data_IF_140568600349
#
_entry.id   IF_140568600349
#
_cell.length_a   1.000
_cell.length_b   1.000
_cell.length_c   1.000
_cell.angle_alpha   90.00
_cell.angle_beta   90.00
_cell.angle_gamma   90.00
#
_symmetry.space_group_name_H-M   'P 1'
#
loop_
_entity.id
_entity.type
_entity.pdbx_description
1 polymer ?
#
# COMPACT_ATOMS: atom_id res chain seq x y z
N UNK A 1 2.18 7.70 13.28
CA UNK A 1 2.89 7.07 12.50
C UNK A 1 4.27 8.14 13.70
N UNK A 2 4.72 9.16 13.26
CA UNK A 2 6.29 9.55 14.14
C UNK A 2 5.72 10.06 15.27
N UNK A 3 4.66 10.44 15.74
CA UNK A 3 4.23 10.36 17.23
C UNK A 3 4.06 9.52 18.05
N UNK A 4 3.43 8.07 17.38
CA UNK A 4 3.29 6.59 18.00
C UNK A 4 4.94 6.00 18.07
N UNK A 5 6.11 6.31 17.44
CA UNK A 5 7.36 5.74 17.26
C UNK A 5 7.73 6.39 18.64
N UNK A 6 7.54 7.84 19.00
CA UNK A 6 7.75 8.47 20.22
C UNK A 6 7.42 8.11 21.80
N UNK A 7 5.67 8.25 21.22
CA UNK A 7 4.86 7.19 22.46
C UNK A 7 4.93 6.00 22.91
N UNK A 8 5.87 4.81 21.53
CA UNK A 8 6.38 3.92 22.34
C UNK A 8 7.99 3.77 22.99
N UNK A 9 8.35 5.50 23.27
CA UNK A 9 9.54 5.38 24.04
C UNK A 9 10.89 5.63 23.01
N UNK A 10 10.73 6.21 21.20
CA UNK A 10 12.03 6.43 20.85
C UNK A 10 12.30 7.19 20.52
N UNK A 11 13.30 8.10 21.32
CA UNK A 11 13.74 9.60 21.54
C UNK A 11 14.68 10.05 20.59
N UNK A 12 15.19 9.59 19.68
CA UNK A 12 16.16 9.45 18.27
C UNK A 12 15.78 9.53 17.17
N UNK A 13 16.41 10.00 16.09
CA UNK A 13 15.55 10.54 14.85
C UNK A 13 16.52 8.85 14.36
N UNK A 14 17.36 8.35 14.45
CA UNK A 14 17.73 6.78 13.63
C UNK A 14 16.81 5.73 14.17
N UNK A 15 15.97 5.86 15.72
CA UNK A 15 15.37 4.97 16.17
C UNK A 15 14.16 5.23 15.78
N UNK A 16 13.49 6.30 15.58
CA UNK A 16 12.16 6.42 14.76
C UNK A 16 12.21 6.10 13.18
N UNK A 17 13.59 6.32 12.41
CA UNK A 17 13.66 6.14 11.10
C UNK A 17 13.50 4.81 10.78
N UNK A 18 14.38 3.79 11.32
CA UNK A 18 14.15 2.22 11.43
C UNK A 18 12.79 1.67 11.63
N UNK A 19 11.35 1.90 12.31
CA UNK A 19 10.76 1.44 12.46
C UNK A 19 9.61 2.29 11.70
N UNK A 20 9.56 3.69 11.18
CA UNK A 20 8.91 4.54 10.36
C UNK A 20 9.49 4.48 8.87
N UNK A 21 10.46 4.01 8.62
CA UNK A 21 10.89 4.02 7.55
C UNK A 21 10.63 4.72 6.76
N UNK A 22 11.17 6.04 7.20
CA UNK A 22 10.99 7.10 7.02
C UNK A 22 12.25 7.91 6.51
N UNK A 23 12.83 9.13 6.00
CA UNK A 23 13.88 10.04 5.54
C UNK A 23 14.17 10.48 6.93
N UNK A 24 15.51 11.09 7.19
CA UNK A 24 15.75 11.49 8.50
C UNK A 24 14.99 12.91 8.20
N UNK A 25 15.20 13.85 7.67
CA UNK A 25 14.82 15.14 7.08
C UNK A 25 13.34 15.24 6.83
N UNK A 26 12.70 13.95 6.53
CA UNK A 26 11.13 14.15 6.74
C UNK A 26 10.77 13.53 8.47
N UNK A 27 11.59 12.91 8.75
CA UNK A 27 11.28 13.13 10.48
C UNK A 27 11.56 13.83 11.28
N UNK A 28 12.32 15.13 10.53
CA UNK A 28 12.96 16.34 11.06
C UNK A 28 11.63 17.16 11.23
N UNK A 29 11.09 17.23 9.66
CA UNK A 29 9.88 18.53 9.45
C UNK A 29 8.47 17.79 9.83
N UNK A 30 8.24 16.29 9.93
CA UNK A 30 7.03 16.13 10.89
C UNK A 30 7.43 16.06 12.37
N UNK A 31 8.43 15.88 13.11
CA UNK A 31 8.60 16.36 14.38
C UNK A 31 8.76 18.05 14.64
N UNK A 32 8.90 19.05 14.18
CA UNK A 32 9.07 20.36 14.22
C UNK A 32 7.17 20.28 13.98
N UNK A 33 6.56 19.93 13.31
CA UNK A 33 5.46 19.85 13.55
C UNK A 33 4.25 19.83 14.38
N UNK A 34 5.14 18.62 14.89
CA UNK A 34 4.43 18.39 15.77
C UNK A 34 4.68 18.76 17.43
N UNK A 35 5.99 19.27 17.21
CA UNK A 35 6.27 20.03 18.31
C UNK A 35 5.31 21.70 18.18
N UNK A 36 5.41 22.05 17.14
CA UNK A 36 3.98 23.60 16.79
C UNK A 36 2.94 23.41 17.59
N UNK A 37 2.49 22.19 17.21
CA UNK A 37 1.06 21.56 17.88
C UNK A 37 1.06 21.44 19.12
N UNK A 38 2.33 21.44 19.86
CA UNK A 38 2.92 20.94 21.37
C UNK A 38 2.22 19.82 21.67
N UNK A 39 2.44 18.99 20.78
CA UNK A 39 2.32 17.35 20.57
C UNK A 39 4.36 16.74 21.22
N UNK A 40 4.80 16.68 20.90
CA UNK A 40 6.37 16.80 20.89
C UNK A 40 7.32 18.02 21.87
N UNK A 41 7.81 17.30 22.59
CA UNK A 41 8.60 17.93 23.15
C UNK A 41 10.18 17.76 22.29
N UNK A 42 10.86 18.59 22.05
CA UNK A 42 12.77 18.51 21.75
C UNK A 42 13.38 18.95 22.56
N UNK A 43 14.16 17.97 23.19
CA UNK A 43 15.18 18.36 24.49
C UNK A 43 17.06 18.06 23.97
N UNK A 44 17.21 19.27 23.76
CA UNK A 44 19.24 18.94 22.76
C UNK A 44 19.95 18.93 24.56
N UNK A 45 20.44 17.65 24.53
CA UNK A 45 21.74 17.65 25.52
C UNK A 45 23.49 17.41 25.20
N UNK A 46 24.00 17.60 26.07
CA UNK A 46 25.54 17.67 25.96
C UNK A 46 25.60 15.88 25.89
N UNK A 47 26.08 15.50 24.50
CA UNK A 47 26.42 14.12 24.01
C UNK A 47 28.04 13.98 24.34
N UNK A 48 28.71 12.63 24.31
CA UNK A 48 29.90 12.69 24.98
C UNK A 48 30.69 13.33 23.36
N UNK A 49 31.91 13.69 23.98
CA UNK A 49 32.91 14.80 23.27
C UNK A 49 32.28 16.31 23.01
N UNK A 50 30.99 16.61 23.48
CA UNK A 50 30.53 17.58 22.93
C UNK A 50 29.59 17.67 22.30
N UNK A 51 29.24 16.90 21.06
CA UNK A 51 28.35 16.77 20.39
C UNK A 51 26.86 17.06 20.77
N UNK A 52 26.04 17.89 19.88
CA UNK A 52 24.64 17.98 20.33
C UNK A 52 24.33 16.57 20.30
N UNK A 53 23.62 15.97 21.19
CA UNK A 53 22.50 15.08 21.40
C UNK A 53 21.07 15.03 21.53
N UNK A 54 20.21 15.29 20.60
CA UNK A 54 18.50 15.36 20.07
C UNK A 54 17.52 14.06 20.75
N UNK A 55 17.10 14.25 21.64
CA UNK A 55 16.10 13.61 22.09
C UNK A 55 14.76 14.13 22.15
N UNK A 56 13.77 13.11 21.22
CA UNK A 56 12.30 13.85 21.48
C UNK A 56 11.29 12.71 22.47
N UNK A 57 10.35 13.70 23.04
CA UNK A 57 9.79 13.21 24.28
C UNK A 57 8.40 13.85 24.00
N UNK A 58 7.17 12.92 23.95
CA UNK A 58 5.51 13.04 23.94
C UNK A 58 5.00 13.99 25.05
N UNK A 59 4.34 14.65 24.54
CA UNK A 59 3.40 15.23 25.43
C UNK A 59 2.42 14.84 26.03
N UNK A 60 2.14 15.37 27.02
CA UNK A 60 0.69 14.72 28.16
C UNK A 60 -0.82 14.41 26.92
N UNK A 61 -0.77 16.03 26.71
CA UNK A 61 -1.12 16.22 25.40
C UNK A 61 -1.27 15.81 24.06
N UNK A 62 -0.06 15.70 23.53
CA UNK A 62 0.34 14.47 22.71
C UNK A 62 -0.15 12.87 22.79
N UNK A 63 -0.27 12.46 23.91
CA UNK A 63 -0.19 11.02 24.34
C UNK A 63 -2.10 11.38 24.52
N UNK A 64 -2.86 12.37 25.02
CA UNK A 64 -4.37 12.21 25.06
C UNK A 64 -4.85 12.00 23.62
N UNK A 65 -4.25 12.95 22.78
CA UNK A 65 -4.54 13.05 21.29
C UNK A 65 -4.07 11.88 20.45
N UNK A 66 -2.95 11.38 21.02
CA UNK A 66 -3.19 9.91 20.06
C UNK A 66 -3.90 8.64 20.65
N UNK A 67 -4.24 8.63 21.72
CA UNK A 67 -4.81 7.68 22.72
C UNK A 67 -6.14 7.80 22.30
N UNK A 68 -6.72 8.74 22.18
CA UNK A 68 -8.42 9.32 21.58
C UNK A 68 -8.70 9.02 19.89
N UNK A 69 -7.30 9.11 19.31
CA UNK A 69 -7.46 8.82 17.24
C UNK A 69 -7.43 7.24 17.64
N UNK A 70 -6.51 6.64 18.51
CA UNK A 70 -6.27 4.94 18.59
C UNK A 70 -8.05 4.22 19.38
N UNK A 71 -9.07 4.91 20.01
CA UNK A 71 -9.75 4.51 20.20
C UNK A 71 -10.88 4.67 19.05
N UNK A 72 -10.78 5.72 18.09
CA UNK A 72 -11.73 6.55 17.35
C UNK A 72 -11.41 5.33 16.00
N UNK A 73 -9.97 4.74 15.91
CA UNK A 73 -9.78 3.53 14.81
C UNK A 73 -10.02 2.49 15.57
N UNK A 74 -10.07 1.93 16.93
CA UNK A 74 -10.21 1.10 16.87
C UNK A 74 -12.06 0.61 17.34
N UNK A 75 -12.66 1.93 17.34
CA UNK A 75 -14.07 1.68 16.94
C UNK A 75 -14.78 1.47 15.78
N UNK A 76 -13.94 1.79 14.83
CA UNK A 76 -14.34 2.05 13.18
C UNK A 76 -13.76 0.45 12.86
N UNK A 77 -12.40 -0.07 13.35
CA UNK A 77 -12.42 -1.22 13.24
C UNK A 77 -13.38 -2.42 13.66
N UNK A 78 -13.81 -2.61 15.22
CA UNK A 78 -15.36 -3.25 15.32
C UNK A 78 -16.17 -2.67 14.63
N UNK A 79 -16.82 -2.21 14.18
CA UNK A 79 -17.63 -1.65 13.03
C UNK A 79 -17.75 -2.60 11.79
N UNK A 80 -16.53 -2.43 11.11
CA UNK A 80 -16.08 -2.94 10.36
C UNK A 80 -16.07 -4.46 10.26
N UNK A 81 -15.75 -5.03 11.29
CA UNK A 81 -15.49 -6.45 11.59
C UNK A 81 -17.24 -7.11 11.73
N UNK A 82 -18.01 -6.20 12.24
CA UNK A 82 -19.42 -6.31 12.21
C UNK A 82 -20.14 -6.17 11.24
N UNK A 83 -19.25 -5.63 10.13
CA UNK A 83 -20.17 -5.71 8.79
C UNK A 83 -19.63 -6.76 7.76
N UNK A 84 -18.46 -6.97 8.54
CA UNK A 84 -18.07 -8.08 7.39
C UNK A 84 -18.74 -9.67 8.04
N UNK A 85 -18.81 -9.75 9.48
CA UNK A 85 -19.68 -10.96 9.60
C UNK A 85 -21.44 -11.06 9.32
N UNK A 86 -21.68 -9.85 9.32
CA UNK A 86 -23.12 -9.97 8.43
C UNK A 86 -22.98 -9.96 6.64
N UNK A 87 -21.94 -9.74 6.15
CA UNK A 87 -22.06 -10.34 4.91
C UNK A 87 -22.34 -8.99 3.87
N UNK A 88 -22.72 -8.17 4.64
CA UNK A 88 -22.88 -7.10 4.08
C UNK A 88 -21.83 -5.84 3.14
N UNK A 89 -21.59 -6.20 1.71
CA UNK A 89 -20.61 -5.94 0.93
C UNK A 89 -21.08 -4.34 0.89
N UNK A 90 -21.98 -3.94 0.34
CA UNK A 90 -22.42 -2.38 -0.07
C UNK A 90 -22.51 -1.92 1.51
N UNK A 91 -22.94 -2.10 2.50
CA UNK A 91 -22.22 -1.22 4.09
C UNK A 91 -20.93 -1.08 4.39
N UNK A 92 -20.11 -2.25 3.94
CA UNK A 92 -18.55 -1.95 4.00
C UNK A 92 -17.97 -1.40 3.36
N UNK A 93 -18.21 -1.08 1.70
CA UNK A 93 -17.95 -0.48 0.95
C UNK A 93 -18.15 0.74 0.98
N UNK A 94 -19.10 1.55 1.66
CA UNK A 94 -19.59 2.66 2.14
C UNK A 94 -18.93 3.11 3.07
N UNK A 95 -18.78 2.51 4.38
CA UNK A 95 -18.03 2.31 5.34
C UNK A 95 -16.62 2.75 5.29
N UNK A 96 -15.84 1.84 4.29
CA UNK A 96 -14.51 2.29 4.26
C UNK A 96 -14.12 3.43 3.21
N UNK A 97 -15.06 3.54 2.09
CA UNK A 97 -14.91 4.83 0.89
C UNK A 97 -15.01 6.25 2.17
N UNK A 98 -16.15 6.27 3.01
CA UNK A 98 -16.48 7.17 3.65
C UNK A 98 -15.36 8.14 4.00
N UNK A 99 -14.16 7.63 4.38
CA UNK A 99 -13.14 8.28 5.45
C UNK A 99 -11.76 7.78 4.88
N UNK A 100 -11.14 7.33 3.50
CA UNK A 100 -10.08 6.33 2.98
C UNK A 100 -8.72 6.21 3.96
N UNK A 101 -8.59 7.36 4.54
CA UNK A 101 -7.49 7.64 5.48
C UNK A 101 -7.31 6.87 6.54
N UNK A 102 -8.32 6.46 7.05
CA UNK A 102 -8.68 5.52 8.42
C UNK A 102 -8.29 3.98 8.33
N UNK A 103 -8.50 3.41 7.15
CA UNK A 103 -7.68 1.84 6.70
C UNK A 103 -6.12 1.59 6.66
N UNK A 104 -5.67 2.74 6.63
CA UNK A 104 -4.04 2.77 6.51
C UNK A 104 -3.82 3.06 7.31
N UNK A 105 -4.01 3.93 8.29
CA UNK A 105 -3.59 3.94 10.02
C UNK A 105 -4.12 3.12 10.77
N UNK A 106 -5.48 2.62 10.49
CA UNK A 106 -5.65 0.97 11.15
C UNK A 106 -3.93 0.16 11.08
N UNK A 107 -3.57 -0.22 9.87
CA UNK A 107 -2.73 -0.89 9.48
C UNK A 107 -1.13 -0.77 9.92
N UNK A 108 -1.29 0.49 10.20
CA UNK A 108 0.34 0.97 10.68
C UNK A 108 0.26 1.08 12.30
N UNK A 109 -1.15 1.46 12.51
CA UNK A 109 -1.35 1.58 14.15
C UNK A 109 -1.10 -0.27 14.54
N UNK A 110 -1.53 -1.22 14.11
CA UNK A 110 -1.27 -2.70 14.43
C UNK A 110 -3.22 -2.99 15.30
N UNK A 111 -3.82 -2.01 14.53
CA UNK A 111 -5.68 -2.45 14.97
C UNK A 111 -6.36 -3.22 14.15
N UNK A 112 -5.51 -3.07 12.52
CA UNK A 112 -6.18 -4.20 11.30
C UNK A 112 -4.85 -4.72 11.40
N UNK A 113 -5.18 -6.18 11.13
CA UNK A 113 -3.96 -7.00 10.37
C UNK A 113 -3.86 -6.67 9.35
N UNK A 114 -2.58 -7.43 8.00
CA UNK A 114 -2.78 -7.28 6.87
C UNK A 114 -3.63 -8.67 6.46
N UNK A 115 -3.52 -9.80 6.94
CA UNK A 115 -4.51 -10.77 7.01
C UNK A 115 -5.58 -10.33 7.08
N UNK A 116 -6.29 -10.11 7.88
CA UNK A 116 -7.82 -9.38 8.33
C UNK A 116 -7.89 -8.55 6.96
N UNK A 117 -7.10 -7.35 6.59
CA UNK A 117 -7.32 -6.47 5.23
C UNK A 117 -7.40 -7.04 4.06
N UNK A 118 -6.36 -8.14 3.92
CA UNK A 118 -6.28 -8.66 2.61
C UNK A 118 -8.06 -9.47 2.47
N UNK A 119 -8.61 -10.38 3.53
CA UNK A 119 -9.85 -10.78 3.80
C UNK A 119 -11.10 -10.24 3.16
N UNK A 120 -10.81 -8.58 3.82
CA UNK A 120 -11.80 -7.75 3.55
C UNK A 120 -11.91 -7.63 1.88
N UNK A 121 -10.46 -7.33 1.60
CA UNK A 121 -10.38 -6.41 0.54
C UNK A 121 -10.84 -7.82 -0.62
N UNK A 122 -10.61 -8.90 -0.56
CA UNK A 122 -10.86 -9.87 -1.43
C UNK A 122 -12.33 -10.65 -0.93
N UNK A 123 -13.20 -10.40 0.37
CA UNK A 123 -14.43 -10.29 0.15
C UNK A 123 -15.48 -9.38 -0.28
N UNK A 124 -14.75 -8.28 -0.28
CA UNK A 124 -15.52 -7.21 -1.04
C UNK A 124 -15.21 -7.04 -2.58
N UNK A 125 -14.42 -8.40 -2.96
CA UNK A 125 -14.30 -8.28 -4.77
C UNK A 125 -13.75 -7.32 -5.63
N UNK A 126 -12.65 -6.57 -4.95
CA UNK A 126 -11.43 -6.14 -5.40
C UNK A 126 -10.18 -7.11 -5.86
N UNK A 127 -10.69 -8.17 -6.41
CA UNK A 127 -9.68 -8.67 -7.27
C UNK A 127 -8.56 -8.10 -7.94
N UNK A 128 -7.45 -8.60 -7.55
CA UNK A 128 -5.84 -8.29 -7.58
C UNK A 128 -5.47 -9.10 -9.27
N UNK A 129 -6.20 -9.28 -9.99
CA UNK A 129 -6.21 -10.01 -11.27
C UNK A 129 -7.46 -9.72 -12.41
N UNK A 130 -6.87 -9.10 -13.51
CA UNK A 130 -8.00 -9.34 -14.54
C UNK A 130 -8.54 -10.28 -15.36
N UNK A 131 -7.92 -11.61 -14.46
CA UNK A 131 -8.56 -12.87 -15.33
C UNK A 131 -9.58 -13.10 -14.42
N UNK A 132 -9.56 -13.21 -13.75
CA UNK A 132 -10.79 -13.59 -12.46
C UNK A 132 -12.08 -12.55 -12.56
N UNK A 133 -12.23 -11.46 -12.86
CA UNK A 133 -13.37 -10.84 -13.42
C UNK A 133 -14.01 -11.35 -14.45
N UNK A 134 -13.16 -12.09 -15.62
CA UNK A 134 -13.93 -12.43 -17.07
C UNK A 134 -14.11 -13.67 -16.64
N UNK A 135 -14.29 -14.85 -15.30
CA UNK A 135 -15.02 -15.67 -15.09
C UNK A 135 -16.23 -15.76 -14.51
N UNK A 136 -16.48 -14.17 -13.77
CA UNK A 136 -17.57 -14.15 -12.86
C UNK A 136 -18.59 -13.53 -13.75
N UNK A 137 -18.73 -12.44 -15.07
CA UNK A 137 -19.48 -12.15 -16.02
C UNK A 137 -20.05 -13.55 -16.90
N UNK A 138 -19.34 -14.23 -17.40
CA UNK A 138 -19.23 -15.50 -17.77
C UNK A 138 -20.53 -16.17 -17.49
N UNK A 139 -21.41 -16.02 -16.51
CA UNK A 139 -22.42 -17.33 -15.97
C UNK A 139 -23.28 -16.49 -15.20
N UNK A 140 -24.33 -15.32 -16.09
CA UNK A 140 -25.51 -15.06 -15.75
C UNK A 140 -26.09 -14.73 -17.08
N UNK A 141 -26.39 -15.60 -18.12
CA UNK A 141 -27.13 -15.09 -19.05
C UNK A 141 -27.60 -16.72 -19.66
N UNK A 142 -28.89 -17.88 -19.10
CA UNK A 142 -29.37 -18.93 -19.62
C UNK A 142 -30.61 -18.40 -19.26
N UNK A 143 -31.74 -17.91 -19.92
CA UNK A 143 -32.90 -18.24 -20.49
C UNK A 143 -33.63 -17.13 -21.15
N UNK A 144 -33.93 -17.42 -22.43
CA UNK A 144 -35.15 -16.80 -23.08
C UNK A 144 -34.97 -15.71 -24.44
N UNK A 145 -35.34 -16.25 -25.27
CA UNK A 145 -35.46 -15.23 -26.55
C UNK A 145 -34.80 -15.28 -27.80
N UNK A 146 -35.67 -15.80 -28.76
CA UNK A 146 -34.75 -16.58 -30.39
C UNK A 146 -35.54 -15.34 -31.18
N UNK A 147 -35.42 -15.25 -32.65
CA UNK A 147 -35.04 -14.81 -33.65
C UNK A 147 -36.03 -13.28 -33.66
N UNK A 148 -36.14 -12.42 -34.39
CA UNK A 148 -35.76 -12.13 -35.79
C UNK A 148 -36.18 -10.44 -36.70
N UNK A 149 -35.29 -10.59 -37.63
CA UNK A 149 -34.08 -10.66 -38.63
C UNK A 149 -33.56 -9.30 -39.18
N UNK A 150 -32.35 -9.51 -39.96
CA UNK A 150 -31.94 -8.42 -41.10
C UNK A 150 -31.08 -8.41 -41.75
N UNK A 151 -31.00 -8.38 -43.00
CA UNK A 151 -30.04 -8.89 -44.09
C UNK A 151 -29.39 -8.07 -45.25
N UNK A 152 -28.57 -8.30 -45.41
CA UNK A 152 -27.64 -7.34 -46.76
C UNK A 152 -26.16 -6.39 -46.28
N UNK A 153 -25.19 -6.68 -46.83
CA UNK A 153 -25.27 -6.79 -48.14
C UNK A 153 -23.37 -7.50 -48.92
N UNK A 154 -23.65 -8.18 -49.55
CA UNK A 154 -22.48 -8.88 -50.52
C UNK A 154 -21.73 -8.55 -51.12
N UNK A 155 -20.49 -8.33 -50.82
CA UNK A 155 -19.42 -8.77 -52.02
C UNK A 155 -18.16 -7.81 -52.34
N UNK A 156 -16.94 -8.58 -51.85
CA UNK A 156 -15.84 -8.36 -52.97
C UNK A 156 -15.27 -9.62 -53.28
N UNK A 157 -14.31 -9.95 -53.88
CA UNK A 157 -13.77 -11.17 -54.38
C UNK A 157 -12.41 -11.24 -54.59
N UNK A 158 -11.12 -12.18 -54.00
CA UNK A 158 -10.48 -12.39 -54.36
C UNK A 158 -8.87 -11.61 -54.23
N UNK A 159 -7.76 -12.37 -53.85
CA UNK A 159 -6.52 -11.40 -54.11
C UNK A 159 -5.72 -12.28 -53.34
N UNK A 160 -4.34 -13.39 -53.94
CA UNK A 160 -4.01 -14.00 -53.66
C UNK A 160 -2.33 -13.74 -53.87
N UNK A 161 -1.25 -14.49 -52.97
CA UNK A 161 0.21 -14.20 -52.06
C UNK A 161 0.25 -12.61 -51.62
N UNK A 162 0.87 -12.79 -50.33
CA UNK A 162 1.78 -13.44 -50.44
C UNK A 162 2.15 -13.33 -48.51
N UNK A 163 3.23 -15.18 -48.72
CA UNK A 163 3.27 -15.37 -47.12
C UNK A 163 5.17 -15.59 -47.47
N UNK A 164 5.37 -14.01 -46.80
CA UNK A 164 6.76 -14.12 -46.84
C UNK A 164 6.99 -14.27 -45.11
N UNK A 165 8.04 -14.79 -45.59
CA UNK A 165 8.80 -15.54 -44.08
C UNK A 165 9.86 -15.23 -44.04
N UNK A 166 11.14 -14.38 -43.78
CA UNK A 166 12.21 -13.86 -43.40
C UNK A 166 12.09 -12.72 -42.22
N UNK A 167 13.27 -12.98 -41.13
CA UNK A 167 14.52 -13.74 -41.33
C UNK A 167 15.30 -13.79 -40.28
N UNK A 168 15.71 -14.59 -40.06
CA UNK A 168 17.14 -14.69 -38.69
C UNK A 168 18.36 -13.92 -38.66
N UNK A 169 17.87 -12.77 -38.37
CA UNK A 169 19.76 -11.58 -38.40
C UNK A 169 19.68 -11.78 -36.63
N UNK A 170 20.90 -12.81 -36.57
CA UNK A 170 21.56 -13.02 -35.26
C UNK A 170 22.68 -11.75 -35.31
N UNK A 171 22.34 -10.43 -34.52
CA UNK A 171 23.34 -9.34 -34.50
C UNK A 171 23.89 -9.65 -33.46
N UNK A 172 25.19 -10.01 -32.93
CA UNK A 172 25.68 -10.28 -31.82
C UNK A 172 25.47 -9.28 -31.15
N UNK A 173 25.34 -9.51 -29.54
CA UNK A 173 25.18 -8.74 -28.06
C UNK A 173 26.88 -9.31 -28.17
N UNK A 174 28.13 -8.31 -27.78
CA UNK A 174 29.13 -8.17 -27.54
C UNK A 174 29.24 -8.92 -25.59
N UNK A 175 29.82 -9.75 -25.75
CA UNK A 175 29.71 -10.29 -24.01
C UNK A 175 30.91 -9.78 -23.61
N UNK A 176 30.98 -8.52 -23.48
CA UNK A 176 32.40 -7.43 -23.15
C UNK A 176 32.90 -8.68 -21.39
N UNK A 177 33.81 -8.82 -21.45
CA UNK A 177 34.84 -9.70 -20.60
C UNK A 177 34.49 -9.10 -19.00
N UNK A 178 33.67 -9.88 -17.56
CA UNK A 178 33.96 -9.48 -16.70
C UNK A 178 35.29 -10.60 -15.54
N UNK A 179 36.52 -9.46 -15.99
CA UNK A 179 37.79 -9.77 -15.05
C UNK A 179 37.21 -10.35 -13.66
N UNK A 180 37.45 -11.47 -12.90
CA UNK A 180 36.96 -12.50 -12.08
C UNK A 180 37.83 -13.39 -11.56
N UNK A 181 38.83 -12.64 -10.22
CA UNK A 181 39.91 -13.71 -9.62
C UNK A 181 41.23 -13.41 -9.44
N UNK A 182 41.38 -12.51 -9.14
CA UNK A 182 43.25 -11.95 -8.56
C UNK A 182 42.84 -12.52 -6.47
N UNK A 183 43.28 -13.47 -6.42
CA UNK A 183 43.17 -14.15 -4.97
C UNK A 183 44.61 -15.12 -5.26
N UNK A 184 45.28 -15.12 -4.00
CA UNK A 184 46.46 -15.66 -3.28
C UNK A 184 47.98 -15.47 -4.09
N UNK A 185 48.72 -15.06 -3.34
CA UNK A 185 49.96 -15.81 -2.48
C UNK A 185 50.41 -14.92 -1.42
N UNK A 186 51.35 -15.47 -1.15
CA UNK A 186 51.75 -15.48 0.74
C UNK A 186 52.60 -14.43 1.18
#
# INVERSE_FOLDING_TARGET
MVLDAISRGMKKIDSIAKVTKLSKDQIELIVNDLKNQKLVNVVIKKGFFGNKKIEFYITETGDKLLNSKKEELSYKSQKLQQLYESGNRTQMQSYMDDNRMWMPMMLFSGILNMVMFASMMSFMGMAMSPAESAQTEGQVDDSSGAADSGAADTGDTGGAGDVDSGGFDNAGFDTGGFDTGGFDSF
#
